data_IF_158131049676
#
_entry.id   IF_158131049676
#
_cell.length_a   1.000
_cell.length_b   1.000
_cell.length_c   1.000
_cell.angle_alpha   90.00
_cell.angle_beta   90.00
_cell.angle_gamma   90.00
#
_symmetry.space_group_name_H-M   'P 1'
#
loop_
_entity.id
_entity.type
_entity.pdbx_description
1 polymer ?
#
# COMPACT_ATOMS: atom_id res chain seq x y z
N UNK A 1 -6.46 6.46 6.84
CA UNK A 1 -7.79 6.12 7.55
C UNK A 1 -7.68 4.43 7.81
N UNK A 2 -8.24 4.27 9.46
CA UNK A 2 -8.59 2.87 9.38
C UNK A 2 -9.70 2.51 9.51
N UNK A 3 -10.30 1.28 8.60
CA UNK A 3 -11.76 1.10 9.49
C UNK A 3 -12.15 0.06 10.54
N UNK A 4 -13.39 -0.35 10.76
CA UNK A 4 -13.59 -1.21 11.71
C UNK A 4 -13.18 -2.41 11.54
N UNK A 5 -12.79 -2.71 10.44
CA UNK A 5 -12.79 -4.23 9.78
C UNK A 5 -10.91 -4.57 9.77
N UNK A 6 -9.83 -3.18 10.27
CA UNK A 6 -8.56 -3.27 10.64
C UNK A 6 -7.88 -2.76 9.18
N UNK A 7 -8.65 -2.24 8.23
CA UNK A 7 -8.27 -2.45 6.84
C UNK A 7 -7.49 -1.00 7.00
N UNK A 8 -6.59 -0.60 6.26
CA UNK A 8 -6.07 0.86 6.36
C UNK A 8 -6.20 1.31 4.88
N UNK A 9 -6.78 2.42 4.67
CA UNK A 9 -7.15 3.31 3.28
C UNK A 9 -6.21 4.61 2.95
N UNK A 10 -5.58 4.73 2.21
CA UNK A 10 -4.78 5.75 1.35
C UNK A 10 -5.27 6.69 0.14
N UNK A 11 -5.50 8.15 0.70
CA UNK A 11 -6.34 8.36 -0.06
C UNK A 11 -5.43 10.01 -0.38
N UNK A 12 -4.61 10.24 -1.77
CA UNK A 12 -4.35 11.63 -2.03
C UNK A 12 -5.14 12.37 -1.55
N UNK A 13 -4.69 13.86 -1.05
CA UNK A 13 -5.57 15.27 -1.06
C UNK A 13 -5.01 16.00 -1.38
N UNK A 14 -5.08 16.29 -2.82
CA UNK A 14 -4.65 16.82 -3.55
C UNK A 14 -3.04 17.12 -3.65
N UNK A 15 -2.47 16.32 -3.02
CA UNK A 15 -1.11 16.92 -2.63
C UNK A 15 -0.29 17.96 -4.02
N UNK A 16 0.70 18.27 -3.72
CA UNK A 16 1.39 19.12 -4.79
C UNK A 16 2.00 18.19 -5.48
N UNK A 17 3.03 17.05 -5.46
CA UNK A 17 3.77 16.04 -6.26
C UNK A 17 2.54 14.83 -6.59
N UNK A 18 1.61 14.63 -5.93
CA UNK A 18 1.23 13.52 -5.69
C UNK A 18 1.61 12.32 -4.55
N UNK A 19 0.80 10.92 -4.79
CA UNK A 19 1.17 9.78 -3.83
C UNK A 19 1.23 8.92 -4.35
N UNK A 20 1.90 7.62 -4.41
CA UNK A 20 2.05 6.77 -4.95
C UNK A 20 2.45 5.44 -4.05
N UNK A 21 1.35 4.40 -4.57
CA UNK A 21 1.83 2.94 -3.24
C UNK A 21 2.23 1.91 -4.32
N UNK A 22 3.68 1.38 -4.41
CA UNK A 22 3.96 0.73 -5.38
C UNK A 22 4.16 1.09 -6.61
N UNK A 23 4.70 2.10 -7.05
CA UNK A 23 5.26 2.51 -7.95
C UNK A 23 3.74 3.00 -8.80
N UNK A 24 2.61 2.32 -8.28
CA UNK A 24 1.40 3.21 -9.02
C UNK A 24 0.49 4.03 -8.69
N UNK A 25 0.20 5.06 -9.33
CA UNK A 25 0.12 6.91 -8.98
C UNK A 25 -1.24 6.87 -8.37
N UNK A 26 -1.55 6.97 -7.33
CA UNK A 26 -3.20 7.26 -6.34
C UNK A 26 -3.93 7.71 -7.02
N UNK A 27 -5.48 7.78 -7.42
CA UNK A 27 -6.21 8.57 -8.05
C UNK A 27 -7.05 8.79 -6.83
N UNK A 28 -8.51 9.72 -6.75
CA UNK A 28 -9.49 10.35 -6.02
C UNK A 28 -10.21 9.73 -5.52
N UNK A 29 -9.68 7.81 -5.89
CA UNK A 29 -10.37 6.54 -5.13
C UNK A 29 -9.58 6.56 -3.92
N UNK A 30 -9.71 5.59 -2.49
CA UNK A 30 -8.74 5.00 -1.42
C UNK A 30 -8.41 4.21 -2.05
N UNK A 31 -6.83 4.07 -2.15
CA UNK A 31 -6.05 2.99 -1.99
C UNK A 31 -6.24 1.64 -0.90
N UNK A 32 -7.02 0.88 -0.72
CA UNK A 32 -6.81 -0.40 0.26
C UNK A 32 -4.96 -0.79 0.52
N UNK A 33 -4.52 -0.15 1.86
CA UNK A 33 -2.76 -0.77 1.64
C UNK A 33 -2.52 -2.10 2.55
N UNK A 34 -1.83 -2.76 1.91
CA UNK A 34 -1.48 -4.28 2.56
C UNK A 34 0.10 -3.93 3.20
N UNK A 35 0.59 -4.96 4.27
CA UNK A 35 1.40 -4.86 4.97
C UNK A 35 2.78 -5.29 3.83
N UNK A 36 3.48 -3.86 3.75
CA UNK A 36 4.42 -3.93 2.97
C UNK A 36 4.58 -2.93 1.94
N UNK A 37 3.60 -2.70 1.54
CA UNK A 37 3.67 -1.45 0.64
C UNK A 37 4.69 -0.27 0.81
N UNK A 38 4.99 0.04 -0.66
CA UNK A 38 6.22 1.26 -0.49
C UNK A 38 4.60 2.28 -0.88
N UNK A 39 5.33 3.62 0.17
CA UNK A 39 4.30 4.52 -0.33
C UNK A 39 5.28 5.65 -0.58
N UNK A 40 4.75 6.27 -1.43
CA UNK A 40 6.12 7.61 -1.82
C UNK A 40 4.71 9.01 -1.94
N UNK A 41 5.15 9.72 -1.36
CA UNK A 41 4.92 11.20 -0.79
C UNK A 41 5.42 12.50 -1.59
N UNK A 42 5.63 12.78 -2.74
CA UNK A 42 6.78 13.47 -3.69
C UNK A 42 8.05 12.37 -3.68
N UNK A 43 9.00 13.32 -2.99
CA UNK A 43 10.61 12.79 -3.06
C UNK A 43 10.81 11.28 -1.65
N UNK A 44 9.81 11.35 -1.00
CA UNK A 44 9.32 10.38 0.67
C UNK A 44 9.21 9.26 -0.02
N UNK A 45 10.03 8.23 0.27
CA UNK A 45 9.42 6.95 0.55
C UNK A 45 9.23 6.24 1.82
N UNK A 46 8.22 5.29 1.88
CA UNK A 46 7.95 4.68 3.53
C UNK A 46 7.48 3.62 3.15
N UNK A 47 7.28 2.44 3.84
CA UNK A 47 7.19 1.48 4.14
C UNK A 47 5.93 1.51 5.22
N UNK A 48 4.59 0.67 4.74
CA UNK A 48 3.59 0.12 5.43
C UNK A 48 3.72 -0.93 6.32
N UNK A 49 3.69 -0.71 7.70
CA UNK A 49 4.02 -1.66 8.49
C UNK A 49 2.71 -2.16 9.41
N UNK A 50 2.50 -2.95 9.44
CA UNK A 50 1.59 -4.01 10.51
C UNK A 50 2.06 -4.40 11.98
N UNK A 51 1.93 -3.98 12.91
CA UNK A 51 2.48 -4.43 14.30
C UNK A 51 2.41 -6.05 14.22
N UNK A 52 1.53 -6.70 13.86
CA UNK A 52 0.69 -7.96 13.80
C UNK A 52 1.02 -8.21 12.30
N UNK A 53 1.99 -8.51 11.40
CA UNK A 53 1.66 -8.59 10.23
C UNK A 53 1.14 -9.55 9.48
N UNK A 54 0.70 -10.10 9.23
CA UNK A 54 -0.34 -11.00 7.99
C UNK A 54 0.74 -12.61 8.25
N UNK A 55 0.68 -13.58 8.18
CA UNK A 55 1.20 -14.96 8.46
C UNK A 55 1.56 -14.46 6.70
N UNK A 56 3.19 -14.99 6.33
CA UNK A 56 3.67 -14.81 5.04
C UNK A 56 2.97 -16.06 4.40
N UNK A 57 2.49 -15.47 3.08
CA UNK A 57 2.06 -16.33 2.22
C UNK A 57 3.34 -17.07 1.76
N UNK A 58 3.07 -18.95 1.97
CA UNK A 58 4.39 -19.43 1.16
C UNK A 58 4.39 -19.29 -0.43
N UNK A 59 5.60 -19.06 -0.74
CA UNK A 59 5.41 -18.63 -2.57
C UNK A 59 5.17 -19.85 -3.03
N UNK A 60 4.49 -19.76 -3.74
CA UNK A 60 3.49 -20.84 -4.99
C UNK A 60 4.36 -20.66 -5.89
N UNK A 61 5.44 -21.77 -5.76
CA UNK A 61 6.06 -22.08 -7.58
C UNK A 61 4.82 -22.72 -8.82
N UNK A 62 4.75 -21.68 -9.51
CA UNK A 62 4.08 -22.32 -10.32
C UNK A 62 5.16 -22.96 -11.83
N UNK A 63 5.24 -24.02 -12.23
CA UNK A 63 6.00 -23.71 -13.39
C UNK A 63 5.33 -23.40 -14.29
N UNK A 64 6.12 -22.70 -15.21
CA UNK A 64 6.17 -22.66 -17.03
C UNK A 64 5.81 -23.68 -17.41
N UNK A 65 4.94 -24.04 -18.62
CA UNK A 65 5.14 -25.30 -19.36
C UNK A 65 5.66 -24.47 -20.93
#
# INVERSE_FOLDING_TARGET
>A
KKERDGSFYLLDQNSTAGTWVNYEALTDKPKRLQHGDIIQVGQLSYRFMLRKPPEKSKPRIIPQK
#
